data_IF_807920497412
#
_entry.id   IF_807920497412
#
_cell.length_a   1.000
_cell.length_b   1.000
_cell.length_c   1.000
_cell.angle_alpha   90.00
_cell.angle_beta   90.00
_cell.angle_gamma   90.00
#
_symmetry.space_group_name_H-M   'P 1'
#
loop_
_entity.id
_entity.type
_entity.pdbx_description
1 polymer ?
#
# COMPACT_ATOMS: atom_id res chain seq x y z
N UNK A 1 4.45 6.84 19.53
CA UNK A 1 3.86 7.06 18.21
C UNK A 1 4.84 6.58 16.98
N UNK A 2 5.73 7.40 17.07
CA UNK A 2 7.00 6.81 16.16
C UNK A 2 7.14 5.50 16.22
N UNK A 3 7.72 4.80 16.70
CA UNK A 3 7.95 3.28 17.07
C UNK A 3 6.58 2.28 16.17
N UNK A 4 5.57 2.70 16.45
CA UNK A 4 4.74 2.17 16.16
C UNK A 4 4.22 1.80 14.60
N UNK A 5 4.47 3.09 14.30
CA UNK A 5 4.20 3.45 12.71
C UNK A 5 5.19 2.74 11.87
N UNK A 6 6.93 2.78 12.41
CA UNK A 6 7.91 2.27 11.54
C UNK A 6 8.14 0.61 11.85
N UNK A 7 7.25 0.22 12.23
CA UNK A 7 6.78 -1.47 12.47
C UNK A 7 6.12 -1.53 11.21
N UNK A 8 4.85 -1.13 11.16
CA UNK A 8 3.99 -1.38 10.04
C UNK A 8 4.80 -1.18 8.55
N UNK A 9 5.85 -0.34 8.66
CA UNK A 9 6.66 0.08 7.50
C UNK A 9 7.51 -1.01 7.15
N UNK A 10 8.10 -1.40 7.60
CA UNK A 10 9.53 -2.58 7.82
C UNK A 10 8.23 -3.97 7.40
N UNK A 11 7.01 -3.82 7.83
CA UNK A 11 6.39 -5.43 7.36
C UNK A 11 5.84 -4.88 6.36
N UNK A 12 5.69 -4.01 5.94
CA UNK A 12 5.22 -4.09 4.25
C UNK A 12 6.38 -4.12 3.21
N UNK A 13 7.68 -3.61 3.88
CA UNK A 13 9.10 -4.08 3.41
C UNK A 13 9.06 -5.75 3.00
N UNK A 14 9.23 -5.98 4.24
CA UNK A 14 9.43 -7.80 3.93
C UNK A 14 8.26 -8.69 3.07
N UNK A 15 6.96 -8.10 3.04
CA UNK A 15 5.44 -8.46 2.68
C UNK A 15 6.04 -8.34 0.95
N UNK A 16 6.63 -7.27 0.43
CA UNK A 16 6.93 -6.66 -0.90
C UNK A 16 7.80 -7.56 -1.28
N UNK A 17 8.86 -7.76 -0.51
CA UNK A 17 10.13 -8.89 -0.94
C UNK A 17 9.66 -10.23 -1.27
N UNK A 18 8.82 -10.69 -0.16
CA UNK A 18 7.82 -12.13 0.21
C UNK A 18 7.22 -12.31 -1.44
N UNK A 19 6.63 -10.97 -1.46
CA UNK A 19 5.75 -11.24 -2.74
C UNK A 19 6.42 -11.16 -4.09
N UNK A 20 7.70 -9.97 -4.57
CA UNK A 20 8.80 -10.57 -5.66
C UNK A 20 9.00 -11.63 -6.03
N UNK A 21 9.55 -12.37 -4.66
CA UNK A 21 10.32 -13.67 -4.55
C UNK A 21 8.92 -14.72 -5.00
N UNK A 22 7.70 -14.47 -4.47
CA UNK A 22 6.70 -15.52 -4.89
C UNK A 22 5.81 -15.48 -5.99
N UNK A 23 6.08 -14.41 -6.76
CA UNK A 23 5.60 -14.31 -7.82
C UNK A 23 6.63 -14.98 -9.29
N UNK A 24 7.52 -14.05 -8.72
CA UNK A 24 9.14 -14.99 -9.04
C UNK A 24 9.07 -16.93 -9.73
N UNK A 25 8.62 -17.19 -8.26
CA UNK A 25 8.56 -18.75 -8.38
C UNK A 25 7.02 -19.19 -8.78
N UNK A 26 5.72 -18.75 -8.80
CA UNK A 26 4.95 -19.58 -9.30
C UNK A 26 4.96 -19.26 -10.95
N UNK A 27 5.37 -17.99 -11.30
CA UNK A 27 5.80 -17.87 -12.87
C UNK A 27 6.64 -18.97 -13.18
N UNK A 28 7.90 -18.79 -12.72
CA UNK A 28 8.48 -20.39 -13.00
C UNK A 28 7.92 -21.71 -13.29
N UNK A 29 7.18 -22.03 -11.95
CA UNK A 29 6.62 -23.45 -11.92
C UNK A 29 4.90 -23.52 -12.86
N UNK A 30 3.99 -22.64 -13.03
CA UNK A 30 3.13 -22.38 -13.46
C UNK A 30 2.93 -21.90 -14.49
N UNK A 31 3.79 -21.01 -15.49
CA UNK A 31 4.00 -20.10 -16.50
C UNK A 31 2.81 -18.41 -16.30
N UNK A 32 3.02 -17.94 -17.69
CA UNK A 32 2.26 -16.83 -17.51
C UNK A 32 0.59 -17.01 -17.74
N UNK A 33 -0.44 -17.73 -17.58
CA UNK A 33 -1.66 -17.73 -18.34
C UNK A 33 -2.96 -17.22 -18.43
N UNK A 34 -3.77 -17.16 -18.82
CA UNK A 34 -4.70 -16.22 -18.96
C UNK A 34 -5.48 -16.07 -17.37
N UNK A 35 -5.61 -16.76 -16.86
CA UNK A 35 -6.41 -17.43 -15.86
C UNK A 35 -5.41 -16.40 -14.82
N UNK A 36 -3.99 -16.44 -14.89
CA UNK A 36 -3.41 -15.69 -14.11
C UNK A 36 -3.14 -14.28 -13.83
N UNK A 37 -3.33 -14.07 -15.05
CA UNK A 37 -3.36 -12.36 -15.78
C UNK A 37 -4.68 -11.90 -15.01
N UNK A 38 -5.62 -12.28 -15.41
CA UNK A 38 -7.21 -12.03 -14.78
C UNK A 38 -7.20 -12.33 -13.35
N UNK A 39 -6.72 -12.52 -13.04
CA UNK A 39 -6.75 -12.85 -11.01
C UNK A 39 -5.55 -11.73 -10.98
N UNK A 40 -4.88 -11.59 -11.00
CA UNK A 40 -3.32 -10.10 -11.38
C UNK A 40 -4.32 -8.91 -11.17
N UNK A 41 -5.10 -8.85 -12.43
CA UNK A 41 -5.72 -8.00 -12.67
C UNK A 41 -7.16 -7.29 -11.46
N UNK A 42 -7.98 -8.80 -11.29
CA UNK A 42 -8.81 -8.02 -10.11
C UNK A 42 -8.29 -8.11 -8.80
N UNK A 43 -7.17 -8.53 -8.71
CA UNK A 43 -6.71 -8.41 -7.40
C UNK A 43 -6.20 -6.93 -7.46
N UNK A 44 -5.25 -6.59 -8.64
CA UNK A 44 -5.49 -5.27 -8.47
C UNK A 44 -6.10 -3.77 -8.19
N UNK A 45 -7.54 -4.40 -9.09
CA UNK A 45 -8.24 -3.57 -9.10
C UNK A 45 -8.71 -3.06 -7.70
N UNK A 46 -9.13 -4.51 -6.94
CA UNK A 46 -9.61 -4.59 -5.51
C UNK A 46 -9.05 -4.01 -4.51
N UNK A 47 -7.44 -4.14 -4.48
CA UNK A 47 -6.49 -3.90 -3.48
C UNK A 47 -5.73 -2.24 -3.95
N UNK A 48 -5.27 -2.40 -4.73
CA UNK A 48 -4.84 -0.87 -5.41
C UNK A 48 -5.82 -0.16 -5.81
N UNK A 49 -6.73 0.15 -6.99
CA UNK A 49 -8.05 0.95 -7.03
C UNK A 49 -8.79 1.22 -5.91
N UNK A 50 -9.78 -0.49 -5.14
CA UNK A 50 -10.60 0.16 -4.41
C UNK A 50 -9.96 0.63 -2.93
N UNK A 51 -9.41 0.21 -2.37
CA UNK A 51 -7.78 -0.21 -1.27
C UNK A 51 -7.44 0.98 -1.20
N UNK A 52 -6.30 1.60 -1.94
CA UNK A 52 -5.65 2.52 -2.29
C UNK A 52 -5.97 3.92 -2.66
N UNK A 53 -6.00 3.49 -4.14
CA UNK A 53 -6.92 4.91 -4.53
C UNK A 53 -7.91 5.89 -4.03
N UNK A 54 -9.08 4.74 -3.88
CA UNK A 54 -10.30 5.71 -3.75
C UNK A 54 -10.26 5.37 -2.06
N UNK A 55 -9.53 4.46 -1.25
CA UNK A 55 -10.28 4.57 0.17
C UNK A 55 -8.91 4.97 0.85
N UNK A 56 -7.59 4.85 0.88
CA UNK A 56 -6.69 5.22 1.85
C UNK A 56 -6.25 6.72 1.16
N UNK A 57 -6.22 6.95 0.05
CA UNK A 57 -5.82 8.50 -0.78
C UNK A 57 -6.90 9.22 -0.75
N UNK A 58 -7.74 9.05 -1.52
CA UNK A 58 -9.07 9.79 -1.95
C UNK A 58 -10.09 9.86 -0.34
N UNK A 59 -10.15 8.83 0.03
CA UNK A 59 -11.45 9.13 1.55
C UNK A 59 -10.41 9.37 2.59
N UNK A 60 -9.54 8.40 2.95
CA UNK A 60 -8.77 8.73 4.52
C UNK A 60 -8.20 9.97 4.70
N UNK A 61 -7.37 10.08 3.56
CA UNK A 61 -6.55 11.20 3.28
C UNK A 61 -6.86 12.62 3.13
N UNK A 62 -7.54 12.37 1.47
CA UNK A 62 -8.00 13.82 1.51
C UNK A 62 -9.40 14.27 1.80
N UNK A 63 -10.31 13.28 2.29
CA UNK A 63 -11.70 13.62 2.37
C UNK A 63 -12.42 14.24 1.16
N UNK A 64 -12.18 13.93 0.15
CA UNK A 64 -12.60 14.29 -0.98
C UNK A 64 -14.11 13.42 -1.47
N UNK A 65 -14.60 12.80 -0.24
CA UNK A 65 -15.95 12.30 -0.28
C UNK A 65 -16.55 11.75 1.18
N UNK A 66 -17.85 11.52 0.91
CA UNK A 66 -18.28 10.65 2.17
C UNK A 66 -18.82 9.41 1.76
N UNK A 67 -18.52 8.08 2.25
CA UNK A 67 -19.35 7.10 2.03
C UNK A 67 -19.75 6.39 2.86
N UNK A 68 -20.73 5.27 3.41
CA UNK A 68 -21.25 4.13 3.91
C UNK A 68 -20.13 3.66 4.89
N UNK A 69 -19.84 4.03 6.71
CA UNK A 69 -18.80 3.42 7.20
C UNK A 69 -18.38 1.78 7.40
N UNK A 70 -19.41 0.97 6.47
CA UNK A 70 -19.56 -0.43 6.43
C UNK A 70 -18.25 -0.86 5.19
N UNK A 71 -18.51 0.10 3.84
CA UNK A 71 -17.93 0.51 2.61
C UNK A 71 -16.43 1.05 2.98
N UNK A 72 -16.80 2.11 4.02
CA UNK A 72 -15.02 2.32 4.55
C UNK A 72 -14.13 1.17 4.84
N UNK A 73 -14.89 0.61 5.94
CA UNK A 73 -14.23 -0.39 6.58
C UNK A 73 -13.54 -2.07 5.38
N UNK A 74 -14.57 -2.37 4.62
CA UNK A 74 -14.36 -3.25 3.76
C UNK A 74 -13.04 -3.24 2.56
N UNK A 75 -13.11 -1.76 2.13
CA UNK A 75 -12.33 -1.41 1.66
C UNK A 75 -11.15 -0.64 2.10
N UNK A 76 -10.82 -0.57 3.15
CA UNK A 76 -9.61 -0.66 4.54
C UNK A 76 -9.07 -1.67 4.71
N UNK A 77 -9.92 -2.89 4.89
CA UNK A 77 -9.08 -4.39 4.84
C UNK A 77 -8.33 -4.92 3.03
N UNK A 78 -9.31 -4.34 2.43
CA UNK A 78 -8.49 -4.45 0.96
C UNK A 78 -7.57 -3.46 0.69
N UNK A 79 -6.91 -2.81 0.94
CA UNK A 79 -6.10 -1.59 1.21
C UNK A 79 -4.84 -2.14 1.93
N UNK A 80 -5.23 -3.03 3.00
CA UNK A 80 -4.10 -3.92 3.84
C UNK A 80 -3.29 -4.68 2.93
N UNK A 81 -4.11 -4.98 1.79
CA UNK A 81 -4.16 -6.17 0.82
C UNK A 81 -2.99 -5.87 -0.36
N UNK A 82 -2.90 -4.82 -0.75
CA UNK A 82 -1.80 -4.30 -1.67
C UNK A 82 -0.83 -3.97 -1.08
N UNK A 83 -0.44 -4.63 0.09
CA UNK A 83 1.45 -4.28 0.11
C UNK A 83 1.66 -3.03 0.93
N UNK A 84 1.18 -2.14 0.61
CA UNK A 84 1.74 -0.71 0.89
C UNK A 84 1.73 -0.63 2.15
N UNK A 85 1.46 -1.11 3.05
CA UNK A 85 1.53 -0.47 4.85
C UNK A 85 -0.05 -0.80 5.11
N UNK A 86 -0.09 -0.19 6.39
CA UNK A 86 -1.54 -0.21 7.13
C UNK A 86 -2.43 1.31 6.71
N UNK A 87 -3.59 1.19 7.07
CA UNK A 87 -4.32 2.43 6.62
C UNK A 87 -3.05 3.66 7.38
N UNK A 88 -3.37 3.44 8.54
CA UNK A 88 -2.72 4.74 9.48
C UNK A 88 -1.01 5.27 8.92
N UNK A 89 -0.23 3.82 8.55
CA UNK A 89 0.94 4.11 8.08
C UNK A 89 0.95 4.74 6.81
N UNK A 90 0.22 3.80 5.83
CA UNK A 90 0.24 4.72 4.43
C UNK A 90 -0.48 6.46 4.80
N UNK A 91 -1.47 7.17 5.12
CA UNK A 91 -1.85 8.31 5.70
C UNK A 91 -0.87 8.92 5.53
N UNK A 92 -0.23 8.59 7.10
CA UNK A 92 1.32 9.37 7.80
C UNK A 92 1.76 9.75 6.19
N UNK A 93 2.34 8.64 5.71
CA UNK A 93 3.07 8.99 4.65
C UNK A 93 2.78 10.03 3.68
N UNK A 94 1.94 9.43 3.45
CA UNK A 94 1.24 10.84 2.06
C UNK A 94 0.93 11.73 2.38
N UNK A 95 0.58 12.04 3.51
CA UNK A 95 0.28 13.21 4.22
C UNK A 95 1.49 14.28 4.52
N UNK A 96 2.70 13.48 4.84
CA UNK A 96 3.93 14.15 5.03
C UNK A 96 4.82 14.30 3.68
N UNK A 97 4.28 13.64 2.76
CA UNK A 97 4.49 13.55 1.21
C UNK A 97 3.69 15.13 0.75
N UNK A 98 2.67 15.43 0.55
CA UNK A 98 1.75 16.65 0.78
C UNK A 98 2.47 18.24 1.63
N UNK A 99 3.07 18.17 2.31
CA UNK A 99 3.28 18.89 3.39
C UNK A 99 5.04 19.00 2.97
N UNK A 100 5.62 18.22 2.28
CA UNK A 100 7.04 18.71 2.04
C UNK A 100 6.65 18.48 0.69
N UNK A 101 6.30 18.34 -0.32
CA UNK A 101 6.17 17.78 -1.98
C UNK A 101 7.48 18.50 -2.64
N UNK A 102 8.24 17.99 -2.96
CA UNK A 102 9.67 18.55 -3.90
C UNK A 102 10.78 18.98 -2.70
N UNK A 103 10.11 18.45 -1.20
CA UNK A 103 11.54 19.01 -0.71
C UNK A 103 12.74 18.05 -0.29
N UNK A 104 13.66 17.94 0.53
CA UNK A 104 14.74 17.48 0.57
C UNK A 104 14.47 15.70 1.62
N UNK A 105 13.30 16.55 2.56
CA UNK A 105 12.78 15.59 3.70
C UNK A 105 11.52 14.63 3.15
N UNK A 106 11.22 15.30 1.44
CA UNK A 106 10.03 14.14 0.90
C UNK A 106 9.89 12.73 1.10
N UNK A 107 9.54 12.10 1.48
CA UNK A 107 9.49 10.75 1.48
C UNK A 107 9.47 9.75 0.10
N UNK A 108 8.74 10.55 -1.01
CA UNK A 108 8.34 10.31 -2.20
C UNK A 108 9.56 11.42 -3.22
N UNK A 109 9.88 12.06 -3.19
CA UNK A 109 10.48 13.16 -4.29
C UNK A 109 11.33 12.03 -5.09
N UNK A 110 11.20 11.90 -6.53
CA UNK A 110 12.48 11.66 -6.91
C UNK A 110 13.47 12.50 -7.32
N UNK A 111 13.46 13.80 -6.90
CA UNK A 111 14.32 14.52 -7.78
C UNK A 111 15.39 14.88 -6.06
N UNK A 112 14.91 14.28 -4.87
CA UNK A 112 16.02 14.05 -3.94
C UNK A 112 16.59 12.63 -3.77
N UNK A 113 15.59 11.92 -4.06
CA UNK A 113 15.99 10.19 -3.54
C UNK A 113 16.27 9.46 -5.33
N UNK A 114 15.84 9.64 -6.07
CA UNK A 114 15.85 9.05 -7.28
C UNK A 114 15.14 7.91 -7.56
N UNK A 115 15.48 7.10 -7.67
CA UNK A 115 15.29 5.80 -7.84
C UNK A 115 15.31 4.84 -6.83
N UNK A 116 15.95 5.48 -5.81
CA UNK A 116 15.62 4.72 -4.11
C UNK A 116 13.92 4.76 -3.51
N UNK A 117 13.04 5.52 -4.00
CA UNK A 117 11.58 5.89 -3.76
C UNK A 117 11.15 4.40 -4.14
N UNK A 118 11.64 3.37 -4.42
CA UNK A 118 11.32 2.05 -5.29
C UNK A 118 11.70 1.10 -4.15
N UNK A 119 12.57 1.73 -3.03
CA UNK A 119 13.29 0.63 -2.39
C UNK A 119 11.70 0.55 -0.63
N UNK A 120 11.34 1.26 -1.03
CA UNK A 120 9.92 1.39 0.09
C UNK A 120 10.49 1.76 1.41
N UNK A 121 11.57 2.51 1.59
CA UNK A 121 12.11 2.26 2.83
C UNK A 121 11.73 4.28 3.31
N UNK A 122 10.68 4.07 3.59
CA UNK A 122 9.91 5.10 4.49
C UNK A 122 10.19 5.23 5.96
N UNK A 123 11.23 5.97 6.01
CA UNK A 123 11.08 6.49 7.89
C UNK A 123 10.51 7.66 7.55
N UNK A 124 9.16 7.45 8.68
CA UNK A 124 8.57 8.45 8.88
C UNK A 124 8.70 9.17 10.33
N UNK A 125 8.99 10.83 10.44
CA UNK A 125 8.87 11.38 11.81
C UNK A 125 7.42 12.15 10.82
N UNK A 126 6.80 11.28 12.20
CA UNK A 126 4.89 12.06 12.31
C UNK A 126 5.25 12.86 12.93
N UNK A 127 5.35 14.60 12.17
CA UNK A 127 5.26 15.78 13.09
C UNK A 127 3.69 15.73 13.76
N UNK A 128 4.04 17.13 14.32
CA UNK A 128 2.67 17.75 14.96
C UNK A 128 1.56 17.97 14.06
N UNK A 129 1.71 18.54 12.29
CA UNK A 129 0.83 18.49 11.41
C UNK A 129 0.23 17.54 11.31
N UNK A 130 1.67 16.61 10.99
CA UNK A 130 0.60 14.74 10.68
C UNK A 130 -0.62 14.36 11.72
N UNK A 131 0.25 14.40 12.75
CA UNK A 131 -0.57 14.50 13.83
C UNK A 131 -1.96 14.97 13.88
N UNK A 132 -2.26 16.06 13.62
CA UNK A 132 -3.06 17.04 13.55
C UNK A 132 -4.35 16.51 12.38
N UNK A 133 -3.60 16.39 11.04
CA UNK A 133 -4.37 15.71 10.00
C UNK A 133 -5.30 14.57 10.62
N UNK A 134 -4.53 13.71 10.97
CA UNK A 134 -4.73 12.32 11.29
C UNK A 134 -5.28 12.14 12.36
N UNK A 135 -6.15 13.52 13.22
CA UNK A 135 -6.37 12.75 15.14
C UNK A 135 -7.79 12.04 14.71
N UNK A 136 -8.39 12.09 13.72
CA UNK A 136 -9.98 11.29 13.93
C UNK A 136 -9.63 10.06 13.06
N UNK A 137 -8.73 9.71 12.37
CA UNK A 137 -8.21 8.32 11.84
C UNK A 137 -7.69 7.35 13.19
N UNK A 138 -6.85 8.26 14.25
CA UNK A 138 -5.85 7.78 15.15
C UNK A 138 -6.58 7.31 16.15
N UNK A 139 -7.98 7.54 16.41
CA UNK A 139 -8.97 7.56 17.51
C UNK A 139 -9.79 6.62 16.64
N UNK A 140 -9.85 6.18 15.53
CA UNK A 140 -10.72 5.06 14.95
C UNK A 140 -10.37 3.77 15.12
N UNK A 141 -11.08 3.09 15.97
CA UNK A 141 -10.58 1.80 16.94
C UNK A 141 -10.41 0.98 15.68
N UNK A 142 -11.18 0.67 14.62
CA UNK A 142 -11.09 -0.13 13.70
C UNK A 142 -9.94 -0.16 12.47
N UNK A 143 -9.32 1.20 12.31
CA UNK A 143 -8.15 1.61 11.78
C UNK A 143 -6.95 1.35 12.67
N UNK A 144 -7.17 1.56 14.09
CA UNK A 144 -5.98 1.00 15.02
C UNK A 144 -5.40 -0.22 14.95
N UNK A 145 -7.17 -0.79 14.75
CA UNK A 145 -6.93 -2.90 14.71
C UNK A 145 -6.17 -3.23 13.37
N UNK A 146 -6.25 -2.34 12.45
CA UNK A 146 -6.08 -3.10 10.99
C UNK A 146 -4.38 -2.80 10.91
N UNK A 147 -3.70 -1.07 11.89
CA UNK A 147 -2.54 -0.93 11.47
C UNK A 147 -1.71 -2.03 12.58
N UNK A 148 -2.37 -2.51 14.07
CA UNK A 148 -1.78 -3.79 14.99
C UNK A 148 -1.29 -4.94 14.36
N UNK A 149 -2.50 -5.72 13.64
CA UNK A 149 -2.22 -6.46 12.88
C UNK A 149 -2.48 -6.74 12.03
N UNK A 150 -1.97 -5.63 10.84
CA UNK A 150 -1.61 -5.77 9.62
C UNK A 150 -0.93 -7.03 8.78
N UNK A 151 0.33 -7.41 9.81
CA UNK A 151 1.05 -8.43 9.05
C UNK A 151 0.32 -9.53 9.70
N UNK A 152 -0.16 -9.76 10.51
CA UNK A 152 -1.49 -11.19 10.15
C UNK A 152 -2.44 -11.48 9.97
N UNK A 153 -3.08 -10.29 9.42
CA UNK A 153 -4.25 -9.95 8.23
C UNK A 153 -3.76 -10.31 6.95
N UNK A 154 -2.36 -10.06 6.40
CA UNK A 154 -2.18 -10.42 5.34
C UNK A 154 -1.66 -11.90 5.50
N UNK A 155 -0.82 -12.78 6.01
CA UNK A 155 -0.79 -13.80 6.51
C UNK A 155 -1.76 -14.74 6.91
N UNK A 156 -2.69 -14.80 7.02
CA UNK A 156 -4.27 -15.20 7.47
C UNK A 156 -5.00 -15.34 6.10
N UNK A 157 -4.63 -13.90 5.33
CA UNK A 157 -5.36 -14.36 4.09
C UNK A 157 -4.58 -15.11 2.92
N UNK A 158 -3.18 -15.13 2.89
CA UNK A 158 -2.28 -15.68 2.07
C UNK A 158 -3.01 -17.64 2.99
N UNK A 159 -2.99 -17.94 3.83
CA UNK A 159 -3.18 -18.97 4.06
C UNK A 159 -4.50 -19.27 3.59
N UNK A 160 -5.47 -18.44 3.87
CA UNK A 160 -6.93 -18.95 3.03
C UNK A 160 -7.01 -19.38 2.22
N UNK A 161 -6.32 -18.07 1.18
CA UNK A 161 -5.97 -18.20 -0.65
C UNK A 161 -5.19 -19.64 -1.15
N UNK A 162 -4.14 -19.96 0.14
CA UNK A 162 -3.33 -21.60 -0.03
C UNK A 162 -4.27 -22.49 -0.26
N UNK A 163 -5.22 -22.79 1.00
CA UNK A 163 -5.87 -23.73 1.45
C UNK A 163 -7.06 -23.92 0.24
N UNK A 164 -7.39 -22.44 -0.15
CA UNK A 164 -8.59 -22.93 -1.27
C UNK A 164 -7.86 -23.63 -2.54
N UNK A 165 -7.12 -22.79 -3.62
CA UNK A 165 -6.43 -22.72 -4.40
C UNK A 165 -5.25 -23.21 -4.75
N UNK A 166 -4.38 -23.38 -3.70
CA UNK A 166 -2.48 -23.92 -3.31
C UNK A 166 -2.13 -22.43 -3.63
N UNK A 167 -0.34 -22.63 -3.86
CA UNK A 167 0.15 -21.37 -3.84
C UNK A 167 -0.26 -20.79 -5.63
N UNK A 168 -0.91 -21.62 -6.12
CA UNK A 168 -1.30 -20.64 -7.71
C UNK A 168 -2.25 -19.58 -7.21
N UNK A 169 -3.13 -19.64 -6.36
CA UNK A 169 -3.91 -18.55 -5.92
C UNK A 169 -3.41 -17.72 -5.43
N UNK A 170 -3.08 -18.03 -4.19
CA UNK A 170 -1.90 -17.27 -3.32
C UNK A 170 -1.69 -16.45 -3.82
N UNK A 171 -0.59 -16.65 -5.00
CA UNK A 171 0.48 -15.85 -5.46
C UNK A 171 -0.24 -15.02 -6.63
N UNK A 172 -0.88 -15.58 -7.12
CA UNK A 172 -1.44 -14.41 -8.52
C UNK A 172 -2.57 -13.99 -8.42
N UNK A 173 -3.49 -13.56 -7.09
CA UNK A 173 -4.43 -12.89 -6.41
C UNK A 173 -3.93 -12.32 -5.02
N UNK A 174 -3.31 -12.36 -4.51
CA UNK A 174 -3.07 -11.39 -3.17
C UNK A 174 -1.29 -10.91 -3.82
N UNK A 175 -0.42 -11.36 -3.72
CA UNK A 175 0.89 -11.47 -4.01
C UNK A 175 1.61 -10.57 -4.99
N UNK A 176 1.29 -11.22 -6.09
CA UNK A 176 1.91 -11.08 -7.68
C UNK A 176 0.63 -9.07 -7.52
N UNK A 177 -0.60 -8.99 -7.33
CA UNK A 177 -1.62 -7.75 -7.25
C UNK A 177 -0.76 -6.89 -6.61
N UNK A 178 -0.12 -7.57 -5.01
CA UNK A 178 0.30 -6.26 -4.12
C UNK A 178 1.82 -6.10 -4.05
N UNK A 179 2.17 -6.90 -5.45
CA UNK A 179 3.64 -6.47 -5.64
C UNK A 179 3.88 -5.40 -6.77
N UNK A 180 2.69 -5.46 -7.32
CA UNK A 180 2.20 -4.90 -8.85
C UNK A 180 1.73 -3.06 -8.47
N UNK A 181 0.64 -3.32 -7.31
CA UNK A 181 0.21 -2.25 -6.60
C UNK A 181 1.57 -1.23 -6.13
N UNK A 182 2.46 -2.05 -5.56
CA UNK A 182 3.54 -1.09 -4.83
C UNK A 182 4.47 -0.12 -5.62
N UNK A 183 4.72 -1.17 -6.69
CA UNK A 183 5.74 -0.71 -7.55
C UNK A 183 4.66 0.45 -9.07
N UNK A 184 3.37 0.30 -8.89
CA UNK A 184 2.58 1.17 -9.80
C UNK A 184 2.34 3.13 -8.67
N UNK A 185 2.02 2.71 -7.60
CA UNK A 185 2.19 3.72 -7.30
C UNK A 185 3.71 4.46 -6.58
N UNK A 186 4.42 3.95 -6.94
CA UNK A 186 6.15 4.36 -6.84
C UNK A 186 6.38 5.09 -8.20
N UNK A 187 5.63 4.12 -9.55
CA UNK A 187 5.60 4.56 -10.26
C UNK A 187 5.30 6.08 -10.65
N UNK A 188 4.24 5.77 -10.11
CA UNK A 188 3.30 7.34 -10.28
C UNK A 188 3.81 8.65 -9.50
N UNK A 189 4.56 8.03 -8.46
CA UNK A 189 5.42 8.82 -7.86
C UNK A 189 6.49 9.81 -8.69
N UNK A 190 6.88 8.67 -9.20
CA UNK A 190 8.27 8.87 -10.09
C UNK A 190 8.21 9.89 -10.93
N UNK A 191 6.98 9.50 -12.18
CA UNK A 191 6.63 9.95 -13.41
C UNK A 191 6.11 11.26 -12.70
N UNK A 192 4.87 11.84 -11.88
CA UNK A 192 4.10 12.88 -11.50
C UNK A 192 4.95 14.27 -10.75
N UNK A 193 6.27 13.45 -10.32
CA UNK A 193 7.36 14.49 -9.43
C UNK A 193 8.68 14.62 -10.31
N UNK A 194 8.57 14.07 -12.02
CA UNK A 194 9.79 14.73 -12.42
C UNK A 194 9.40 16.04 -13.62
N UNK A 195 10.75 16.90 -13.15
CA UNK A 195 10.49 17.95 -14.26
C UNK A 195 9.76 17.69 -15.75
N UNK A 196 9.33 18.39 -16.40
CA UNK A 196 9.31 18.45 -17.39
C UNK A 196 9.08 16.69 -18.16
N UNK A 197 8.07 16.03 -17.50
CA UNK A 197 7.04 14.82 -18.42
C UNK A 197 5.51 15.00 -18.13
N UNK A 198 5.21 16.01 -17.29
CA UNK A 198 4.02 16.77 -17.37
C UNK A 198 3.55 17.68 -17.22
N UNK A 199 4.59 18.84 -18.00
CA UNK A 199 4.47 20.20 -17.71
C UNK A 199 4.29 20.86 -16.70
N UNK A 200 5.14 20.76 -15.64
CA UNK A 200 5.23 21.82 -14.74
C UNK A 200 6.67 22.13 -14.74
#
# INVERSE_FOLDING_TARGET
MTNYLSSSTRGAQSFMILSLVGTISAVVMYGVSLNALLLILLGYFLYGCLGIVITYHRCLTHNSYQTNPLLTKVFSILGCFAGTGSPLAWVAIHINHHLKSDKPDDPHSPLYKGISIFKLDYVNEVNNDTKWRMRGLVTDRFQQFLHRYYFAINAVYSIVLFAIGGFYLMVFFHWAPAFVTGIMSNVVNYVGHKPGWLGG
#
